data_IF_269225018588
#
_entry.id   IF_269225018588
#
_cell.length_a   1.000
_cell.length_b   1.000
_cell.length_c   1.000
_cell.angle_alpha   90.00
_cell.angle_beta   90.00
_cell.angle_gamma   90.00
#
_symmetry.space_group_name_H-M   'P 1'
#
loop_
_entity.id
_entity.type
_entity.pdbx_description
1 polymer ?
#
# COMPACT_ATOMS: atom_id res chain seq x y z
N UNK A 1 -18.72 21.20 13.79
CA UNK A 1 -17.69 20.69 14.37
C UNK A 1 -18.15 19.65 13.62
N UNK A 2 -16.95 18.65 12.68
CA UNK A 2 -16.92 17.23 12.44
C UNK A 2 -15.98 16.88 12.71
N UNK A 3 -16.53 15.78 13.36
CA UNK A 3 -15.66 14.46 14.37
C UNK A 3 -14.40 14.32 13.31
N UNK A 4 -13.45 13.78 14.19
CA UNK A 4 -11.95 13.40 13.94
C UNK A 4 -12.12 11.72 14.07
N UNK A 5 -13.19 11.55 12.69
CA UNK A 5 -13.22 10.15 12.69
C UNK A 5 -11.61 9.65 12.51
N UNK A 6 -11.36 8.75 13.19
CA UNK A 6 -10.09 7.97 13.11
C UNK A 6 -10.09 7.85 11.70
N UNK A 7 -9.13 8.97 10.88
CA UNK A 7 -9.00 7.90 9.79
C UNK A 7 -8.88 6.66 9.32
N UNK A 8 -9.36 5.93 8.51
CA UNK A 8 -9.28 4.19 8.70
C UNK A 8 -7.60 3.62 7.31
N UNK A 9 -7.33 3.15 7.79
CA UNK A 9 -6.22 2.38 6.57
C UNK A 9 -6.60 2.91 5.27
N UNK A 10 -8.21 2.61 5.18
CA UNK A 10 -7.97 2.45 3.56
C UNK A 10 -8.10 4.17 2.81
N UNK A 11 -9.09 4.74 4.22
CA UNK A 11 -8.75 6.12 3.74
C UNK A 11 -6.97 7.04 3.50
N UNK A 12 -6.42 6.48 4.11
CA UNK A 12 -4.31 6.84 4.23
C UNK A 12 -4.59 6.31 3.48
N UNK A 13 -4.19 5.01 2.85
CA UNK A 13 -3.69 4.64 1.48
C UNK A 13 -4.25 5.58 0.49
N UNK A 14 -5.15 5.73 0.03
CA UNK A 14 -6.30 6.23 -0.89
C UNK A 14 -6.03 7.47 -0.97
N UNK A 15 -5.37 8.47 -0.24
CA UNK A 15 -5.10 9.70 0.09
C UNK A 15 -3.36 9.37 -0.51
N UNK A 16 -2.75 8.85 0.18
CA UNK A 16 -1.05 8.53 -0.63
C UNK A 16 -1.06 7.89 -1.80
N UNK A 17 -2.00 7.16 -2.30
CA UNK A 17 -2.03 6.84 -3.55
C UNK A 17 -2.55 7.46 -4.75
N UNK A 18 -3.23 8.41 -4.67
CA UNK A 18 -4.17 9.55 -4.98
C UNK A 18 -3.52 9.30 -6.46
N UNK A 19 -4.03 9.41 -7.91
CA UNK A 19 -3.53 9.32 -8.67
C UNK A 19 -3.18 11.21 -9.33
N UNK A 20 -4.15 11.71 -8.71
CA UNK A 20 -4.04 13.47 -9.02
C UNK A 20 -2.80 13.92 -7.98
N UNK A 21 -2.26 13.38 -6.85
CA UNK A 21 -0.81 13.23 -6.41
C UNK A 21 -0.02 14.00 -7.28
N UNK A 22 0.30 15.10 -7.57
CA UNK A 22 1.84 15.29 -7.89
C UNK A 22 3.12 15.30 -7.60
N UNK A 23 3.32 14.46 -6.38
CA UNK A 23 4.76 13.55 -5.98
C UNK A 23 3.69 12.85 -4.84
N UNK A 24 5.01 12.29 -4.18
CA UNK A 24 4.53 11.66 -3.15
C UNK A 24 4.23 12.35 -1.70
N UNK A 25 3.23 12.21 -1.47
CA UNK A 25 2.65 13.13 -0.11
C UNK A 25 3.02 11.82 1.21
N UNK A 26 4.33 12.36 1.87
CA UNK A 26 5.07 11.34 3.19
C UNK A 26 3.89 11.86 4.19
N UNK A 27 3.27 12.48 4.29
CA UNK A 27 2.25 12.57 5.51
C UNK A 27 1.36 12.03 5.77
N UNK A 28 0.96 11.54 4.24
CA UNK A 28 -0.63 10.06 4.21
C UNK A 28 0.41 8.99 4.28
N UNK A 29 1.92 8.61 3.71
CA UNK A 29 2.64 7.83 3.91
C UNK A 29 2.69 7.57 5.39
N UNK A 30 3.28 8.49 6.10
CA UNK A 30 4.02 8.21 7.65
C UNK A 30 2.70 7.72 8.58
N UNK A 31 1.38 8.69 8.38
CA UNK A 31 0.37 8.27 8.78
C UNK A 31 -0.10 6.89 8.30
N UNK A 32 -0.02 6.31 7.52
CA UNK A 32 -0.59 4.85 7.01
C UNK A 32 0.63 4.21 7.68
N UNK A 33 1.95 4.28 8.13
CA UNK A 33 2.99 3.34 8.81
C UNK A 33 2.37 3.19 10.47
N UNK A 34 2.12 4.57 10.82
CA UNK A 34 1.71 4.81 12.11
C UNK A 34 0.32 3.98 12.31
N UNK A 35 -1.02 4.26 11.46
CA UNK A 35 -2.13 3.69 11.65
C UNK A 35 -1.97 1.81 11.71
N UNK A 36 -1.02 1.60 10.77
CA UNK A 36 -0.32 0.22 10.33
C UNK A 36 -0.74 -0.19 12.68
N UNK A 37 0.40 0.58 12.64
CA UNK A 37 1.54 -0.15 13.81
C UNK A 37 0.53 0.07 14.99
N UNK A 38 -0.14 0.66 15.24
CA UNK A 38 -1.73 1.03 16.26
C UNK A 38 -2.65 -0.13 15.92
N UNK A 39 -3.38 -0.45 14.88
CA UNK A 39 -4.24 -1.65 15.07
C UNK A 39 -3.52 -2.72 15.40
N UNK A 40 -4.02 -4.00 15.88
CA UNK A 40 -4.17 -5.46 16.31
C UNK A 40 -3.84 -6.18 14.50
N UNK A 41 -5.19 -5.63 13.87
CA UNK A 41 -5.09 -6.48 12.36
C UNK A 41 -4.65 -5.37 11.38
N UNK A 42 -4.39 -4.08 11.73
CA UNK A 42 -3.64 -3.08 10.56
C UNK A 42 -2.92 -3.90 9.83
N UNK A 43 -1.56 -4.46 10.49
CA UNK A 43 -0.83 -5.29 9.36
C UNK A 43 -1.28 -6.37 8.19
N UNK A 44 -2.33 -7.09 8.56
CA UNK A 44 -3.06 -8.49 7.81
C UNK A 44 -3.89 -7.38 7.01
N UNK A 45 -4.60 -6.78 7.41
CA UNK A 45 -5.51 -5.41 6.19
C UNK A 45 -4.60 -4.74 5.30
N UNK A 46 -3.42 -3.65 5.69
CA UNK A 46 -2.71 -3.18 5.01
C UNK A 46 -2.24 -3.89 4.04
N UNK A 47 -1.57 -4.90 4.15
CA UNK A 47 -1.14 -5.95 2.93
C UNK A 47 -2.10 -6.20 1.64
N UNK A 48 -3.37 -6.56 2.31
CA UNK A 48 -4.74 -6.71 1.20
C UNK A 48 -4.24 -5.12 0.34
N UNK A 49 -4.38 -4.20 1.06
CA UNK A 49 -5.18 -2.71 0.62
C UNK A 49 -3.93 -2.48 -0.50
N UNK A 50 -2.38 -2.75 -0.18
CA UNK A 50 -1.56 -2.36 -1.05
C UNK A 50 -1.52 -3.39 -1.78
N UNK A 51 -1.64 -4.80 -1.50
CA UNK A 51 -1.59 -5.58 -3.38
C UNK A 51 -2.39 -5.17 -4.27
N UNK A 52 -3.88 -4.31 -3.91
CA UNK A 52 -4.83 -4.11 -4.77
C UNK A 52 -4.16 -2.88 -5.70
N UNK A 53 -3.56 -1.96 -4.59
CA UNK A 53 -3.19 -0.80 -5.91
C UNK A 53 -1.41 -0.97 -6.64
N UNK A 54 -1.08 -1.78 -6.01
CA UNK A 54 0.35 -2.02 -6.63
C UNK A 54 -0.05 -2.55 -8.00
N UNK A 55 -1.51 -3.40 -8.10
CA UNK A 55 -2.17 -4.58 -8.96
C UNK A 55 -2.95 -3.30 -10.27
N UNK A 56 -3.24 -2.01 -9.67
CA UNK A 56 -3.65 -0.88 -10.17
C UNK A 56 -3.06 -0.88 -11.86
N UNK A 57 -4.23 -0.20 -12.82
CA UNK A 57 -3.80 -0.49 -14.19
C UNK A 57 -2.66 1.43 -14.22
N UNK A 58 -3.27 2.20 -13.26
CA UNK A 58 -2.95 3.21 -13.06
C UNK A 58 -1.33 3.20 -13.24
N UNK A 59 -0.63 3.78 -13.65
CA UNK A 59 1.46 3.63 -13.20
C UNK A 59 1.43 4.06 -11.93
N UNK A 60 1.06 5.54 -12.52
CA UNK A 60 1.53 6.39 -11.02
C UNK A 60 0.60 5.92 -9.38
N UNK A 61 -0.59 5.36 -9.46
CA UNK A 61 -1.34 4.98 -8.37
C UNK A 61 0.19 3.83 -8.25
N UNK A 62 0.51 2.60 -8.75
CA UNK A 62 0.74 1.79 -8.51
C UNK A 62 2.31 1.87 -8.13
N UNK A 63 2.94 2.86 -8.83
CA UNK A 63 4.02 3.34 -8.17
C UNK A 63 4.41 3.97 -6.76
N UNK A 64 3.56 4.54 -6.64
CA UNK A 64 3.10 5.53 -5.03
C UNK A 64 2.98 3.88 -4.46
N UNK A 65 1.87 3.47 -4.32
CA UNK A 65 1.74 2.46 -3.70
C UNK A 65 2.78 1.22 -2.96
N UNK A 66 3.78 1.28 -4.44
CA UNK A 66 5.33 0.57 -3.96
C UNK A 66 6.35 1.36 -2.83
N UNK A 67 6.20 2.77 -3.20
CA UNK A 67 6.63 3.86 -2.34
C UNK A 67 6.42 3.48 -1.04
N UNK A 68 4.85 3.35 -0.69
CA UNK A 68 4.18 3.55 0.83
C UNK A 68 4.26 2.21 0.95
N UNK A 69 4.94 1.02 -0.11
CA UNK A 69 5.05 -0.58 0.52
C UNK A 69 6.94 -0.32 1.45
N UNK A 70 7.07 0.01 0.61
CA UNK A 70 8.82 0.23 1.12
C UNK A 70 8.87 1.55 2.27
N UNK A 71 7.89 2.46 2.52
CA UNK A 71 8.26 2.93 3.77
C UNK A 71 7.62 2.11 4.88
N UNK A 72 6.67 1.47 4.78
CA UNK A 72 6.25 0.26 5.64
C UNK A 72 7.13 -1.00 6.31
N UNK A 73 7.41 -1.14 5.09
CA UNK A 73 9.06 -2.11 5.27
C UNK A 73 10.16 -1.60 5.88
N UNK A 74 10.66 0.07 6.20
CA UNK A 74 11.37 0.81 7.01
C UNK A 74 11.16 0.82 8.42
N UNK A 75 9.40 1.51 8.46
CA UNK A 75 8.96 2.03 9.71
C UNK A 75 8.27 1.14 10.62
N UNK A 76 7.56 -0.29 9.58
CA UNK A 76 6.70 -0.60 10.09
C UNK A 76 7.33 -1.92 11.79
N UNK A 77 7.06 -2.60 12.45
CA UNK A 77 8.02 -3.98 12.78
C UNK A 77 7.49 -4.93 12.40
N UNK A 78 8.24 -6.27 12.95
CA UNK A 78 8.00 -7.70 11.84
C UNK A 78 7.07 -7.78 12.19
N UNK A 79 5.85 -7.54 13.03
CA UNK A 79 4.46 -7.84 12.55
C UNK A 79 3.83 -7.80 11.25
N UNK A 80 4.69 -6.64 10.02
CA UNK A 80 4.50 -6.13 8.96
C UNK A 80 4.83 -6.95 7.96
N UNK A 81 6.36 -7.15 8.57
CA UNK A 81 7.34 -8.28 7.80
C UNK A 81 6.56 -9.29 7.83
N UNK A 82 6.01 -10.12 8.87
CA UNK A 82 5.40 -11.40 8.53
C UNK A 82 4.95 -11.52 7.83
N UNK A 83 3.89 -10.37 7.51
CA UNK A 83 2.92 -10.82 6.46
C UNK A 83 3.14 -10.71 4.71
N UNK A 84 3.69 -9.57 4.66
CA UNK A 84 4.30 -8.92 3.74
C UNK A 84 5.23 -10.73 2.79
N UNK A 85 6.40 -11.05 4.10
CA UNK A 85 6.53 -12.22 3.43
C UNK A 85 5.69 -14.01 3.23
N UNK A 86 4.62 -13.38 3.58
CA UNK A 86 3.89 -14.68 3.49
C UNK A 86 3.20 -15.13 1.85
N UNK A 87 3.62 -16.40 1.25
CA UNK A 87 3.16 -16.08 -0.30
C UNK A 87 1.56 -15.71 -0.83
N UNK A 88 0.46 -15.85 -0.21
CA UNK A 88 -0.35 -14.57 -0.34
C UNK A 88 -0.20 -13.60 -0.68
N UNK A 89 0.99 -13.01 -0.35
CA UNK A 89 0.93 -11.58 -0.68
C UNK A 89 1.93 -11.39 -2.10
N UNK A 90 3.27 -12.33 -1.66
CA UNK A 90 4.34 -12.32 -2.69
C UNK A 90 3.78 -12.62 -4.10
N UNK A 91 2.55 -13.72 -4.02
CA UNK A 91 1.62 -14.23 -5.44
C UNK A 91 0.93 -13.26 -5.91
N UNK A 92 0.92 -11.94 -4.86
CA UNK A 92 -0.43 -11.35 -5.85
C UNK A 92 1.16 -9.86 -6.46
N UNK A 93 2.76 -9.72 -5.84
CA UNK A 93 3.48 -8.91 -6.68
C UNK A 93 4.10 -9.87 -7.92
N UNK A 94 4.44 -11.28 -7.87
CA UNK A 94 4.49 -11.93 -8.95
C UNK A 94 3.82 -11.78 -9.96
N UNK A 95 2.11 -11.78 -9.68
CA UNK A 95 0.54 -11.73 -11.01
C UNK A 95 1.75 -10.23 -11.46
N UNK A 96 2.12 -8.98 -10.80
CA UNK A 96 2.44 -7.96 -11.48
C UNK A 96 3.60 -7.97 -12.60
N UNK A 97 4.43 -8.62 -12.31
CA UNK A 97 6.05 -8.62 -12.63
C UNK A 97 5.35 -9.65 -13.56
N UNK A 98 4.85 -10.69 -13.60
CA UNK A 98 4.91 -11.72 -14.52
C UNK A 98 4.48 -11.30 -16.16
N UNK A 99 4.83 -11.68 -17.14
CA UNK A 99 4.84 -11.23 -18.47
C UNK A 99 3.49 -11.76 -19.00
N UNK A 100 2.64 -12.42 -18.77
CA UNK A 100 1.28 -13.10 -18.91
C UNK A 100 0.25 -12.54 -18.48
N UNK A 101 0.61 -10.72 -17.92
CA UNK A 101 -0.36 -10.07 -17.83
C UNK A 101 0.15 -8.48 -18.30
N UNK A 102 1.45 -8.35 -18.82
CA UNK A 102 2.54 -6.94 -18.97
C UNK A 102 2.34 -6.36 -21.13
N UNK A 103 1.52 -7.29 -21.49
CA UNK A 103 1.21 -7.10 -22.73
C UNK A 103 -0.16 -7.36 -23.53
N UNK A 104 -0.40 -6.30 -24.34
CA UNK A 104 0.45 -5.98 -25.59
C UNK A 104 0.68 -4.13 -25.36
N UNK A 105 1.96 -3.95 -25.49
CA UNK A 105 2.40 -3.34 -25.97
C UNK A 105 3.11 -3.80 -27.46
N UNK A 106 2.50 -3.53 -28.27
CA UNK A 106 2.74 -4.14 -29.88
C UNK A 106 2.45 -3.10 -30.43
#
# INVERSE_FOLDING_TARGET
MAEAEGESLESWLNKATNPSNRQEDWEYIIGFCDQINKELEGPQIAVRLLAHKIQSPQEWEALQALTVLEACMKNCGRRFHNEVGKFRFLNELIKVVSPKRARPWR
#
